data_IF_039868092836
#
_entry.id   IF_039868092836
#
_cell.length_a   1.000
_cell.length_b   1.000
_cell.length_c   1.000
_cell.angle_alpha   90.00
_cell.angle_beta   90.00
_cell.angle_gamma   90.00
#
_symmetry.space_group_name_H-M   'P 1'
#
loop_
_entity.id
_entity.type
_entity.pdbx_description
1 polymer ?
#
# COMPACT_ATOMS: atom_id res chain seq x y z
N UNK A 1 18.49 32.40 -13.61
CA UNK A 1 17.63 31.54 -14.44
C UNK A 1 16.96 30.07 -13.80
N UNK A 2 15.83 30.22 -14.41
CA UNK A 2 14.72 28.66 -13.84
C UNK A 2 15.09 27.71 -13.90
N UNK A 3 15.39 26.75 -13.55
CA UNK A 3 15.90 25.14 -13.63
C UNK A 3 14.74 24.07 -12.47
N UNK A 4 14.14 23.16 -13.65
CA UNK A 4 13.46 22.65 -12.91
C UNK A 4 13.36 20.96 -12.90
N UNK A 5 13.89 19.62 -12.35
CA UNK A 5 13.97 19.18 -12.13
C UNK A 5 13.13 17.89 -11.37
N UNK A 6 12.50 17.41 -11.79
CA UNK A 6 11.12 16.58 -10.79
C UNK A 6 11.51 15.01 -11.82
N UNK A 7 11.18 13.78 -11.13
CA UNK A 7 11.01 12.56 -11.48
C UNK A 7 9.72 12.34 -10.44
N UNK A 8 8.43 11.72 -11.25
CA UNK A 8 7.47 10.82 -10.92
C UNK A 8 7.47 9.61 -10.67
N UNK A 9 7.34 8.58 -10.13
CA UNK A 9 7.23 7.16 -10.54
C UNK A 9 6.17 6.32 -9.59
N UNK A 10 5.76 5.42 -10.49
CA UNK A 10 5.05 4.61 -9.81
C UNK A 10 5.52 3.13 -10.11
N UNK A 11 5.62 2.19 -8.99
CA UNK A 11 6.43 0.77 -9.58
C UNK A 11 6.14 -0.01 -8.17
N UNK A 12 6.79 -1.10 -8.55
CA UNK A 12 7.42 -2.12 -7.43
C UNK A 12 8.49 -2.37 -7.26
N UNK A 13 8.73 -2.57 -5.69
CA UNK A 13 10.15 -2.89 -5.29
C UNK A 13 10.54 -4.35 -5.89
N UNK A 14 12.01 -4.31 -6.68
CA UNK A 14 12.80 -5.37 -6.82
C UNK A 14 13.42 -6.19 -5.52
N UNK A 15 13.73 -5.85 -4.52
CA UNK A 15 14.14 -6.11 -3.79
C UNK A 15 13.67 -5.49 -2.51
N UNK A 16 14.09 -6.18 -1.43
CA UNK A 16 13.62 -5.41 0.26
C UNK A 16 14.60 -4.42 0.19
N UNK A 17 14.37 -3.05 1.24
CA UNK A 17 14.78 -2.07 1.72
C UNK A 17 15.94 -1.99 2.50
N UNK A 18 16.86 -1.90 1.44
CA UNK A 18 18.59 -1.87 2.38
C UNK A 18 18.57 -0.77 3.28
N UNK A 19 17.91 -0.33 4.26
CA UNK A 19 18.55 0.80 5.42
C UNK A 19 20.24 0.71 5.81
N UNK A 20 21.13 1.96 5.64
CA UNK A 20 22.14 1.78 6.59
C UNK A 20 21.75 3.35 7.03
N UNK A 21 23.02 3.70 7.65
CA UNK A 21 23.26 4.73 8.49
C UNK A 21 24.71 5.17 8.30
N UNK A 22 24.79 6.64 7.57
CA UNK A 22 25.99 7.04 7.67
C UNK A 22 26.59 7.41 8.65
N UNK A 23 27.73 7.59 8.64
CA UNK A 23 28.39 7.98 9.64
C UNK A 23 28.34 9.56 10.38
N UNK A 24 27.30 9.97 10.04
CA UNK A 24 26.69 11.22 10.47
C UNK A 24 25.44 10.85 11.29
N UNK A 25 25.46 9.74 11.03
CA UNK A 25 24.01 9.02 12.08
C UNK A 25 22.38 9.23 11.36
N UNK A 26 22.59 9.89 9.92
CA UNK A 26 21.12 10.17 9.04
C UNK A 26 21.17 8.59 8.04
N UNK A 27 19.66 8.32 8.61
CA UNK A 27 19.54 7.30 7.53
C UNK A 27 19.37 7.27 6.30
N UNK A 28 19.72 5.76 5.28
CA UNK A 28 19.80 6.32 3.87
C UNK A 28 18.93 4.55 3.41
N UNK A 29 18.48 4.34 2.89
CA UNK A 29 17.52 3.79 2.18
C UNK A 29 17.44 3.65 0.03
N UNK A 30 18.41 2.39 0.24
CA UNK A 30 18.77 2.25 -1.51
C UNK A 30 17.21 1.07 -1.85
N UNK A 31 16.74 1.78 -2.84
CA UNK A 31 15.51 1.16 -3.10
C UNK A 31 15.53 0.81 -5.00
N UNK A 32 15.77 -0.47 -5.41
CA UNK A 32 14.85 -0.93 -6.74
C UNK A 32 13.66 -1.07 -7.27
N UNK A 33 13.17 -0.12 -8.21
CA UNK A 33 11.77 -0.15 -8.49
C UNK A 33 11.86 -0.57 -9.92
N UNK A 34 10.93 -1.83 -10.40
CA UNK A 34 10.34 -2.08 -11.63
C UNK A 34 9.30 -1.39 -12.23
N UNK A 35 9.35 -0.74 -13.47
CA UNK A 35 7.94 0.12 -13.77
C UNK A 35 7.98 -0.67 -15.61
N UNK A 36 6.45 -1.03 -15.73
CA UNK A 36 6.32 -1.66 -16.61
C UNK A 36 5.70 -0.62 -17.57
N UNK A 37 5.66 -0.97 -19.01
CA UNK A 37 5.54 0.46 -20.00
C UNK A 37 5.15 -0.90 -21.09
N UNK A 38 3.39 -1.40 -20.99
CA UNK A 38 3.46 -2.27 -22.35
C UNK A 38 2.89 -0.88 -24.24
N UNK A 39 3.15 -1.38 -24.81
CA UNK A 39 3.42 -0.68 -26.05
C UNK A 39 3.09 -1.98 -27.50
N UNK A 40 2.78 -1.06 -28.19
CA UNK A 40 2.50 -1.56 -29.74
C UNK A 40 3.51 -1.02 -30.84
N UNK A 41 4.06 -2.04 -31.20
CA UNK A 41 5.10 -2.01 -32.82
C UNK A 41 3.72 -1.89 -33.98
N UNK A 42 4.44 -0.83 -34.93
CA UNK A 42 3.99 -0.64 -35.98
C UNK A 42 3.67 -2.34 -36.57
N UNK A 43 4.33 -3.01 -36.50
CA UNK A 43 4.03 -4.37 -36.99
C UNK A 43 2.05 -4.92 -36.40
N UNK A 44 2.04 -4.33 -35.11
CA UNK A 44 0.78 -5.12 -34.70
C UNK A 44 0.95 -5.54 -33.47
N UNK A 45 2.46 -6.21 -33.25
CA UNK A 45 2.95 -6.91 -31.77
C UNK A 45 2.82 -5.98 -30.58
N UNK A 46 2.30 -6.72 -29.47
CA UNK A 46 2.03 -5.63 -28.21
C UNK A 46 3.43 -6.60 -27.75
N UNK A 47 4.32 -5.38 -27.44
CA UNK A 47 5.38 -5.84 -26.51
C UNK A 47 5.36 -4.69 -25.21
N UNK A 48 5.85 -6.03 -24.21
CA UNK A 48 6.09 -5.02 -22.83
C UNK A 48 8.24 -4.63 -22.61
N UNK A 49 8.20 -3.57 -22.06
CA UNK A 49 9.15 -3.50 -21.28
C UNK A 49 9.38 -2.99 -19.98
N UNK A 50 10.20 -3.60 -19.56
CA UNK A 50 10.35 -3.30 -18.06
C UNK A 50 11.63 -2.39 -17.50
N UNK A 51 11.17 -1.10 -17.20
CA UNK A 51 12.55 0.04 -16.97
C UNK A 51 12.90 -0.96 -14.85
N UNK A 52 14.05 -0.63 -14.68
CA UNK A 52 14.36 -0.43 -13.53
C UNK A 52 15.01 0.54 -12.91
N UNK A 53 14.59 1.31 -12.09
CA UNK A 53 14.98 2.36 -11.12
C UNK A 53 15.89 2.12 -9.65
N UNK A 54 17.07 2.95 -9.98
CA UNK A 54 17.68 2.85 -7.94
C UNK A 54 17.06 4.29 -7.61
N UNK A 55 16.57 4.03 -6.61
CA UNK A 55 16.41 5.18 -6.01
C UNK A 55 16.87 5.47 -4.24
N UNK A 56 17.05 6.63 -3.66
CA UNK A 56 17.66 6.79 -2.76
C UNK A 56 16.58 7.76 -1.45
N UNK A 57 16.25 6.89 -0.77
CA UNK A 57 15.53 7.55 0.45
C UNK A 57 16.44 7.97 1.61
N UNK A 58 16.46 9.49 2.25
CA UNK A 58 17.00 9.75 3.07
C UNK A 58 16.52 10.05 4.41
N UNK A 59 16.95 10.53 5.67
CA UNK A 59 16.01 10.77 7.00
C UNK A 59 15.24 9.83 7.58
N UNK A 60 13.64 10.70 7.67
CA UNK A 60 12.48 9.85 8.13
C UNK A 60 12.29 8.56 6.74
N UNK A 61 12.68 9.12 5.71
CA UNK A 61 12.13 8.37 4.51
C UNK A 61 12.66 7.27 4.22
N UNK A 62 13.75 6.76 4.68
CA UNK A 62 14.73 5.84 4.72
C UNK A 62 14.08 4.83 5.71
N UNK A 63 13.87 5.47 7.19
CA UNK A 63 12.85 4.68 8.09
C UNK A 63 11.90 4.21 7.79
N UNK A 64 11.00 4.67 7.20
CA UNK A 64 9.43 4.63 6.80
C UNK A 64 9.67 3.18 5.57
N UNK A 65 10.68 3.93 5.04
CA UNK A 65 10.91 2.19 4.14
C UNK A 65 11.11 1.12 4.28
N UNK A 66 12.61 0.95 4.81
CA UNK A 66 12.33 0.02 6.09
C UNK A 66 11.37 -0.69 6.88
N UNK A 67 11.00 0.39 7.42
CA UNK A 67 9.84 -0.51 8.13
C UNK A 67 8.88 -1.25 7.50
N UNK A 68 8.06 -0.27 6.62
CA UNK A 68 6.67 -0.90 5.81
C UNK A 68 6.49 -1.30 4.65
N UNK A 69 7.83 -0.74 3.95
CA UNK A 69 8.27 -1.66 2.58
C UNK A 69 8.49 -3.11 2.39
N UNK A 70 7.90 -4.00 1.81
CA UNK A 70 8.81 -5.28 0.99
C UNK A 70 9.30 -5.46 -0.15
N UNK A 71 10.29 -6.34 -0.56
CA UNK A 71 10.11 -6.75 -2.14
C UNK A 71 8.23 -6.82 -2.77
N UNK A 72 8.33 -6.44 -3.83
CA UNK A 72 6.90 -6.51 -4.81
C UNK A 72 5.82 -5.70 -4.47
N UNK A 73 5.92 -4.90 -3.47
CA UNK A 73 5.31 -4.00 -2.78
C UNK A 73 5.22 -2.68 -3.92
N UNK A 74 3.85 -2.13 -4.10
CA UNK A 74 3.93 -0.82 -4.89
C UNK A 74 4.04 0.30 -4.53
N UNK A 75 4.19 1.05 -5.28
CA UNK A 75 5.01 2.15 -4.64
C UNK A 75 5.33 3.53 -5.52
N UNK A 76 4.23 4.82 -4.69
CA UNK A 76 4.17 6.04 -5.32
C UNK A 76 5.72 7.11 -4.82
N UNK A 77 6.76 7.44 -5.88
CA UNK A 77 7.65 8.55 -5.23
C UNK A 77 7.81 9.44 -6.50
N UNK A 78 7.89 10.46 -5.71
CA UNK A 78 8.57 11.92 -6.30
C UNK A 78 9.67 11.93 -5.62
N UNK A 79 10.37 12.72 -6.70
CA UNK A 79 11.87 13.25 -6.08
C UNK A 79 12.51 14.02 -7.81
N UNK A 80 14.15 13.51 -7.44
CA UNK A 80 14.80 14.35 -8.82
C UNK A 80 15.77 13.40 -9.38
N UNK A 81 16.46 13.57 -10.43
CA UNK A 81 17.41 12.97 -10.60
C UNK A 81 18.44 13.62 -10.34
N UNK A 82 19.18 12.69 -9.65
CA UNK A 82 21.05 12.80 -9.69
C UNK A 82 22.01 12.05 -10.12
N UNK A 83 23.27 12.71 -10.84
CA UNK A 83 24.23 11.71 -11.70
C UNK A 83 25.19 11.92 -10.42
N UNK A 84 25.32 10.68 -9.79
CA UNK A 84 26.54 10.45 -9.10
C UNK A 84 27.49 9.90 -9.45
N UNK A 85 28.81 10.63 -9.20
CA UNK A 85 30.03 10.37 -10.14
C UNK A 85 31.02 10.05 -8.76
N UNK A 86 32.03 8.71 -8.85
CA UNK A 86 33.11 8.67 -8.01
C UNK A 86 34.19 7.83 -8.80
N UNK A 87 34.99 7.89 -7.89
CA UNK A 87 36.22 7.21 -8.93
C UNK A 87 36.67 5.57 -8.47
N UNK A 88 36.77 4.80 -8.93
CA UNK A 88 36.71 3.57 -8.90
C UNK A 88 37.82 2.89 -8.65
N UNK A 89 37.98 2.67 -7.29
CA UNK A 89 39.05 1.85 -6.26
C UNK A 89 40.31 1.29 -7.10
N UNK A 90 39.33 0.39 -7.77
CA UNK A 90 40.39 -0.66 -8.46
C UNK A 90 40.84 -0.04 -10.16
N UNK A 91 39.69 0.26 -10.62
CA UNK A 91 40.47 1.09 -11.89
C UNK A 91 40.76 2.00 -12.21
N UNK A 92 40.85 3.13 -10.72
CA UNK A 92 41.09 4.08 -11.56
C UNK A 92 40.12 5.55 -12.15
N UNK A 93 39.13 4.56 -12.81
CA UNK A 93 38.02 5.38 -13.71
C UNK A 93 37.46 5.86 -13.04
N UNK A 94 36.81 7.21 -13.51
CA UNK A 94 35.36 7.56 -13.31
C UNK A 94 34.40 6.93 -13.82
N UNK A 95 33.53 6.48 -12.89
CA UNK A 95 32.21 5.67 -12.71
C UNK A 95 31.32 6.90 -12.59
N UNK A 96 30.03 6.86 -12.98
CA UNK A 96 28.70 7.87 -12.64
C UNK A 96 27.80 6.79 -13.05
N UNK A 97 26.62 7.32 -12.17
CA UNK A 97 25.38 6.52 -12.26
C UNK A 97 24.40 7.17 -11.93
N UNK A 98 23.14 7.33 -12.66
CA UNK A 98 21.93 8.13 -12.89
C UNK A 98 21.16 7.36 -11.07
N UNK A 99 20.80 8.13 -10.58
CA UNK A 99 19.66 8.00 -9.47
C UNK A 99 18.55 8.61 -9.60
N UNK A 100 17.47 8.12 -8.70
CA UNK A 100 16.15 9.63 -8.60
C UNK A 100 16.62 9.22 -6.77
N UNK A 101 16.72 10.29 -6.02
CA UNK A 101 16.66 11.08 -4.70
C UNK A 101 15.15 11.06 -4.58
N UNK A 102 14.28 10.45 -3.75
CA UNK A 102 13.21 10.24 -3.38
C UNK A 102 12.73 11.21 -2.60
N UNK A 103 12.07 12.39 -2.47
CA UNK A 103 11.83 13.91 -1.28
C UNK A 103 10.21 13.32 -0.86
N UNK A 104 9.62 12.51 -1.73
CA UNK A 104 8.04 12.17 -1.25
C UNK A 104 7.94 10.57 -1.99
N UNK A 105 7.35 9.92 -0.48
CA UNK A 105 6.91 8.06 -1.15
C UNK A 105 5.42 8.27 -0.15
N UNK A 106 4.73 7.52 -0.97
CA UNK A 106 3.02 7.04 -0.92
C UNK A 106 3.39 5.47 -0.84
N UNK A 107 2.81 5.07 0.33
CA UNK A 107 2.90 3.59 0.33
C UNK A 107 1.57 3.40 -0.51
N UNK A 108 1.58 1.82 -1.02
CA UNK A 108 0.10 1.34 -2.12
C UNK A 108 -0.09 0.30 -1.69
N UNK A 109 -1.27 -0.08 -1.02
CA UNK A 109 -1.36 -1.09 -0.37
C UNK A 109 -1.87 -1.28 0.73
N UNK A 110 -3.17 -1.02 1.75
CA UNK A 110 -3.89 -1.43 2.60
C UNK A 110 -4.96 -2.28 3.08
N UNK A 111 -4.15 -3.39 2.46
CA UNK A 111 -5.04 -4.93 2.91
C UNK A 111 -3.78 -5.28 4.02
N UNK A 112 -3.98 -5.40 5.45
CA UNK A 112 -3.60 -6.00 5.79
C UNK A 112 -3.91 -7.70 5.68
N UNK A 113 -2.93 -8.64 5.40
CA UNK A 113 -3.09 -10.22 5.72
C UNK A 113 -3.65 -10.49 6.53
N UNK A 114 -4.83 -10.91 6.81
CA UNK A 114 -5.10 -10.70 8.00
C UNK A 114 -6.87 -10.16 8.73
N UNK A 115 -7.43 -8.78 7.39
CA UNK A 115 -8.60 -8.29 8.01
C UNK A 115 -9.29 -8.97 7.84
N UNK A 116 -9.35 -10.15 6.86
CA UNK A 116 -10.58 -10.86 6.21
C UNK A 116 -10.78 -12.24 6.10
N UNK A 117 -10.20 -13.42 7.07
CA UNK A 117 -10.66 -13.95 7.71
C UNK A 117 -10.75 -14.55 9.15
N UNK A 118 -11.99 -14.62 9.36
CA UNK A 118 -12.95 -14.92 10.82
C UNK A 118 -13.97 -14.39 11.02
N UNK A 119 -14.86 -15.26 10.09
CA UNK A 119 -16.50 -15.43 10.39
C UNK A 119 -16.17 -16.43 10.87
N UNK A 120 -17.07 -17.16 12.88
CA UNK A 120 -16.62 -18.37 12.75
C UNK A 120 -17.71 -18.54 11.96
N UNK A 121 -17.64 -19.62 11.19
CA UNK A 121 -18.98 -20.77 10.55
C UNK A 121 -18.70 -22.15 11.95
N UNK A 122 -19.53 -21.86 12.67
CA UNK A 122 -19.71 -22.16 13.95
C UNK A 122 -20.55 -23.98 13.03
N UNK A 123 -19.92 -24.89 13.27
CA UNK A 123 -20.46 -25.81 12.86
C UNK A 123 -21.41 -27.06 14.31
N UNK A 124 -22.32 -27.24 13.92
CA UNK A 124 -23.22 -28.42 14.61
C UNK A 124 -23.62 -27.78 15.99
N UNK A 125 -24.61 -28.61 16.03
CA UNK A 125 -25.81 -28.54 17.19
C UNK A 125 -27.37 -29.31 16.70
N UNK A 126 -27.60 -30.55 16.40
CA UNK A 126 -28.63 -30.76 16.03
C UNK A 126 -29.45 -30.62 16.87
N UNK A 127 -30.91 -29.95 17.36
CA UNK A 127 -32.13 -30.52 18.11
C UNK A 127 -33.19 -30.57 17.07
N UNK A 128 -33.40 -31.97 17.52
CA UNK A 128 -34.77 -32.55 16.64
C UNK A 128 -36.20 -31.97 17.26
N UNK A 129 -36.81 -31.34 16.23
CA UNK A 129 -38.27 -30.86 16.34
C UNK A 129 -39.45 -31.81 17.08
N UNK A 130 -39.86 -31.04 18.20
CA UNK A 130 -40.72 -31.38 19.59
C UNK A 130 -42.07 -30.81 18.72
N UNK A 131 -43.15 -31.03 18.57
CA UNK A 131 -44.23 -30.21 18.46
C UNK A 131 -44.86 -30.09 19.48
N UNK A 132 -44.99 -28.71 19.35
CA UNK A 132 -45.52 -27.62 20.84
C UNK A 132 -47.61 -28.18 20.48
N UNK A 133 -48.00 -28.55 20.95
CA UNK A 133 -49.62 -28.74 21.37
C UNK A 133 -50.14 -26.76 21.38
N UNK A 134 -51.24 -26.61 20.60
CA UNK A 134 -51.53 -24.98 21.29
C UNK A 134 -52.66 -24.79 22.01
N UNK A 135 -52.62 -23.94 22.96
CA UNK A 135 -53.36 -24.18 24.49
C UNK A 135 -54.67 -23.11 23.58
N UNK A 136 -55.60 -23.27 23.97
CA UNK A 136 -56.66 -22.23 23.72
C UNK A 136 -57.18 -20.95 24.48
N UNK A 137 -57.80 -20.17 23.60
CA UNK A 137 -57.64 -18.37 23.98
C UNK A 137 -58.64 -18.04 24.99
N UNK A 138 -58.18 -16.91 26.16
CA UNK A 138 -58.87 -16.47 26.83
C UNK A 138 -59.52 -15.00 25.68
N UNK A 139 -60.74 -14.90 26.49
CA UNK A 139 -61.67 -13.71 25.57
C UNK A 139 -61.57 -12.36 25.62
N UNK A 140 -61.17 -11.65 24.55
CA UNK A 140 -61.72 -10.11 24.55
C UNK A 140 -62.56 -9.11 25.70
N UNK A 141 -62.30 -8.36 26.10
CA UNK A 141 -62.85 -7.31 27.48
C UNK A 141 -62.70 -5.88 26.59
N UNK A 142 -63.31 -5.27 26.58
CA UNK A 142 -63.02 -3.54 25.73
C UNK A 142 -62.40 -2.39 26.77
N UNK A 143 -62.38 -1.23 25.74
CA UNK A 143 -63.00 -0.24 25.79
C UNK A 143 -61.10 0.55 26.54
N UNK A 144 -60.74 1.22 25.89
CA UNK A 144 -60.61 2.55 25.69
C UNK A 144 -59.67 3.51 25.26
N UNK A 145 -59.22 4.48 23.78
CA UNK A 145 -58.69 5.61 23.64
C UNK A 145 -58.98 6.55 24.15
N UNK A 146 -58.37 7.93 24.25
CA UNK A 146 -57.06 8.20 23.57
C UNK A 146 -56.00 9.04 24.08
N UNK A 147 -54.90 9.22 23.55
CA UNK A 147 -54.72 10.64 23.39
C UNK A 147 -53.28 11.22 22.91
N UNK A 148 -53.20 11.97 21.66
CA UNK A 148 -51.87 12.78 20.79
C UNK A 148 -51.68 13.48 21.50
N UNK A 149 -50.25 13.95 21.53
CA UNK A 149 -49.34 14.98 21.58
C UNK A 149 -48.91 15.33 23.04
N UNK A 150 -48.40 15.52 23.33
CA UNK A 150 -47.37 16.67 23.71
C UNK A 150 -45.54 16.18 23.72
N UNK A 151 -44.84 16.80 23.26
CA UNK A 151 -43.33 16.82 23.21
C UNK A 151 -42.74 17.76 22.96
N UNK A 152 -42.83 19.03 24.18
CA UNK A 152 -42.26 19.85 24.41
C UNK A 152 -40.64 20.07 24.09
N UNK A 153 -40.26 21.60 23.17
CA UNK A 153 -39.09 21.55 23.07
C UNK A 153 -37.58 21.81 23.96
#
# INVERSE_FOLDING_TARGET
MASFNKVILLGNLTRDPEVRYTPKGSAVCDLGIAINRQYTLDSGEKREEVTYVDVVLWSRLAEIAGEYLKKGRPIFIEGRLQLDTWDDKQSGQKRSKLRVIGETMQLLGGRPPGAGAGAPEGAEGGRESRPSKPAPPPKAGAAAEPDDDEIPF
#
